data_IF_150678861744
#
_entry.id   IF_150678861744
#
_cell.length_a   1.000
_cell.length_b   1.000
_cell.length_c   1.000
_cell.angle_alpha   90.00
_cell.angle_beta   90.00
_cell.angle_gamma   90.00
#
_symmetry.space_group_name_H-M   'P 1'
#
loop_
_entity.id
_entity.type
_entity.pdbx_description
1 polymer ?
#
# COMPACT_ATOMS: atom_id res chain seq x y z
N UNK A 1 15.27 7.68 -24.06
CA UNK A 1 14.16 7.11 -22.98
C UNK A 1 14.60 7.71 -21.31
N UNK A 2 13.88 8.25 -20.86
CA UNK A 2 13.97 8.70 -19.44
C UNK A 2 13.89 7.38 -18.59
N UNK A 3 15.40 7.35 -17.62
CA UNK A 3 15.73 5.99 -16.91
C UNK A 3 14.42 6.19 -15.53
N UNK A 4 13.57 5.71 -16.18
CA UNK A 4 12.54 5.83 -14.84
C UNK A 4 12.44 4.83 -13.83
N UNK A 5 12.41 5.11 -12.77
CA UNK A 5 12.09 3.96 -11.28
C UNK A 5 11.25 3.85 -10.61
N UNK A 6 11.01 2.48 -10.53
CA UNK A 6 10.01 2.02 -9.91
C UNK A 6 10.55 1.60 -8.41
N UNK A 7 9.58 1.52 -7.58
CA UNK A 7 9.57 0.83 -6.04
C UNK A 7 8.65 0.01 -5.62
N UNK A 8 8.61 -0.94 -5.31
CA UNK A 8 7.93 -1.92 -4.90
C UNK A 8 7.65 -2.23 -3.35
N UNK A 9 6.52 -1.49 -2.50
CA UNK A 9 6.33 -1.21 -1.35
C UNK A 9 5.28 -2.33 -0.43
N UNK A 10 5.47 -2.87 0.27
CA UNK A 10 4.42 -3.57 1.43
C UNK A 10 4.12 -2.18 2.58
N UNK A 11 3.02 -2.39 2.09
CA UNK A 11 1.84 -1.43 2.58
C UNK A 11 0.79 -2.02 3.03
N UNK A 12 -0.07 -1.81 4.35
CA UNK A 12 -1.04 -2.05 4.79
C UNK A 12 -1.01 -2.96 6.00
N UNK A 13 -2.06 -3.32 6.73
CA UNK A 13 -2.07 -3.64 7.90
C UNK A 13 -2.14 -5.32 7.51
N UNK A 14 -0.83 -5.55 8.65
CA UNK A 14 -0.10 -7.00 9.00
C UNK A 14 -0.14 -7.56 10.27
N UNK A 15 -0.03 -8.81 10.60
CA UNK A 15 0.56 -9.35 11.71
C UNK A 15 1.66 -8.73 12.53
N UNK A 16 2.62 -7.47 11.84
CA UNK A 16 3.53 -7.14 12.81
C UNK A 16 2.87 -5.83 13.40
N UNK A 17 2.24 -4.88 12.35
CA UNK A 17 1.49 -3.96 13.04
C UNK A 17 0.05 -4.03 12.52
N UNK A 18 -0.56 -4.31 13.81
CA UNK A 18 -2.11 -4.50 14.35
C UNK A 18 -2.98 -5.90 14.23
N UNK A 19 -1.75 -6.94 13.99
CA UNK A 19 -2.57 -8.43 14.28
C UNK A 19 -3.09 -9.07 13.79
N UNK A 20 -3.51 -8.32 12.10
CA UNK A 20 -4.20 -9.12 10.97
C UNK A 20 -3.65 -8.49 9.95
N UNK A 21 -4.55 -9.67 9.28
CA UNK A 21 -4.21 -8.95 7.67
C UNK A 21 -5.55 -9.06 6.77
N UNK A 22 -5.60 -7.93 6.10
CA UNK A 22 -6.70 -7.48 5.27
C UNK A 22 -7.13 -8.64 4.41
N UNK A 23 -8.47 -8.82 4.26
CA UNK A 23 -9.05 -9.82 3.61
C UNK A 23 -9.28 -9.82 1.90
N UNK A 24 -9.12 -11.63 1.13
CA UNK A 24 -9.46 -11.31 -0.12
C UNK A 24 -10.32 -12.44 -0.22
N UNK A 25 -10.75 -12.20 -1.13
CA UNK A 25 -11.84 -13.79 -1.97
C UNK A 25 -10.84 -13.97 -2.96
N UNK A 26 -10.18 -14.89 -2.62
CA UNK A 26 -9.42 -15.88 -3.57
C UNK A 26 -9.71 -16.51 -4.82
N UNK A 27 -10.96 -16.45 -4.90
CA UNK A 27 -12.00 -16.38 -6.45
C UNK A 27 -11.86 -15.62 -7.18
N UNK A 28 -11.61 -14.37 -6.88
CA UNK A 28 -12.28 -13.07 -7.36
C UNK A 28 -11.29 -12.30 -7.28
N UNK A 29 -10.36 -12.07 -6.59
CA UNK A 29 -8.78 -11.45 -6.49
C UNK A 29 -10.07 -10.05 -5.65
N UNK A 30 -11.09 -10.17 -5.14
CA UNK A 30 -11.91 -8.89 -4.65
C UNK A 30 -11.31 -8.83 -2.97
N UNK A 31 -11.00 -7.77 -2.87
CA UNK A 31 -10.22 -7.18 -1.17
C UNK A 31 -10.41 -6.06 -0.51
N UNK A 32 -10.14 -6.11 0.47
CA UNK A 32 -10.43 -4.80 1.30
C UNK A 32 -8.98 -4.07 1.64
N UNK A 33 -8.88 -3.18 1.20
CA UNK A 33 -7.35 -2.45 1.53
C UNK A 33 -7.91 -2.11 2.94
N UNK A 34 -7.11 -2.33 3.71
CA UNK A 34 -7.06 -1.85 5.80
C UNK A 34 -5.57 -1.41 5.78
N UNK A 35 -5.72 -0.22 6.47
CA UNK A 35 -4.38 0.89 6.81
C UNK A 35 -3.43 0.81 8.16
N UNK A 36 -2.57 0.59 8.18
CA UNK A 36 -1.89 0.76 9.31
C UNK A 36 -2.59 1.03 10.65
N UNK A 37 -2.66 0.62 11.80
CA UNK A 37 -3.44 1.23 12.98
C UNK A 37 -2.34 2.23 13.76
N UNK A 38 -2.92 3.17 14.22
CA UNK A 38 -2.24 4.45 14.91
C UNK A 38 -3.42 5.10 15.97
N UNK A 39 -2.37 5.63 17.07
CA UNK A 39 -3.54 6.25 17.84
C UNK A 39 -3.79 7.23 17.88
N UNK A 40 -4.78 7.57 17.88
CA UNK A 40 -6.32 8.74 17.63
C UNK A 40 -5.32 10.21 18.59
N UNK A 41 -4.39 9.76 19.40
CA UNK A 41 -3.94 11.18 20.12
C UNK A 41 -2.93 11.41 19.52
N UNK A 42 -2.12 10.83 18.57
CA UNK A 42 -1.07 11.72 17.65
C UNK A 42 -1.84 12.41 16.68
N UNK A 43 -3.22 12.70 16.40
CA UNK A 43 -3.37 13.30 15.74
C UNK A 43 -3.16 14.44 15.66
N UNK A 44 -3.66 15.57 15.12
CA UNK A 44 -3.96 17.38 15.09
C UNK A 44 -5.32 16.88 15.16
N UNK A 45 -5.96 17.83 15.70
CA UNK A 45 -7.44 17.91 16.39
C UNK A 45 -8.24 18.45 14.69
N UNK A 46 -9.11 17.43 14.18
CA UNK A 46 -10.08 17.66 12.98
C UNK A 46 -9.31 16.83 11.69
N UNK A 47 -7.99 16.38 12.25
CA UNK A 47 -7.12 15.57 11.35
C UNK A 47 -7.17 14.19 11.43
N UNK A 48 -8.17 13.87 12.52
CA UNK A 48 -8.62 12.04 12.11
C UNK A 48 -8.34 11.43 11.22
N UNK A 49 -8.46 10.32 11.14
CA UNK A 49 -8.54 8.95 10.61
C UNK A 49 -8.82 8.21 11.23
N UNK A 50 -9.86 7.36 11.11
CA UNK A 50 -10.01 6.45 11.93
C UNK A 50 -11.01 4.83 10.92
N UNK A 51 -10.54 3.59 11.54
CA UNK A 51 -11.33 2.88 10.98
C UNK A 51 -13.25 2.61 11.24
N UNK A 52 -13.93 3.14 11.61
CA UNK A 52 -15.01 3.39 11.60
C UNK A 52 -15.51 4.23 9.81
N UNK A 53 -14.72 5.18 9.29
CA UNK A 53 -15.06 5.39 7.95
C UNK A 53 -14.15 3.91 7.17
N UNK A 54 -13.74 3.17 7.54
CA UNK A 54 -14.00 2.06 6.79
C UNK A 54 -14.82 0.61 6.67
N UNK A 55 -15.67 0.76 8.24
CA UNK A 55 -16.40 -0.06 8.55
C UNK A 55 -17.50 -0.08 7.40
N UNK A 56 -18.29 0.72 6.77
CA UNK A 56 -19.62 0.63 6.04
C UNK A 56 -18.86 -0.01 4.90
N UNK A 57 -17.72 0.16 4.53
CA UNK A 57 -17.09 -0.81 3.43
C UNK A 57 -16.52 -2.19 3.49
N UNK A 58 -16.44 -2.24 4.96
CA UNK A 58 -15.98 -3.40 5.17
C UNK A 58 -17.34 -4.53 4.78
N UNK A 59 -18.31 -3.57 5.52
CA UNK A 59 -19.96 -4.60 6.11
C UNK A 59 -20.25 -4.88 4.72
N UNK A 60 -20.21 -4.03 3.69
CA UNK A 60 -20.18 -3.75 2.08
C UNK A 60 -19.66 -5.36 1.05
N UNK A 61 -18.27 -5.10 1.22
CA UNK A 61 -17.33 -6.06 0.86
C UNK A 61 -17.83 -7.55 1.77
N UNK A 62 -18.10 -7.66 2.84
CA UNK A 62 -18.93 -9.09 3.41
C UNK A 62 -20.02 -9.15 3.20
N UNK A 63 -20.73 -8.51 2.92
CA UNK A 63 -22.08 -8.83 2.15
C UNK A 63 -21.69 -9.48 0.43
N UNK A 64 -20.75 -8.36 -0.44
CA UNK A 64 -20.43 -9.02 -1.81
C UNK A 64 -20.14 -10.27 -2.03
N UNK A 65 -19.19 -10.70 -0.44
CA UNK A 65 -18.20 -11.59 -1.01
C UNK A 65 -18.70 -12.93 -0.02
N UNK A 66 -20.26 -12.60 0.24
CA UNK A 66 -20.64 -14.19 1.22
C UNK A 66 -20.15 -14.86 1.97
N UNK A 67 -19.41 -13.70 3.40
CA UNK A 67 -18.78 -13.61 4.11
C UNK A 67 -19.00 -12.88 5.49
N UNK A 68 -18.96 -13.93 6.83
CA UNK A 68 -19.03 -13.37 8.05
C UNK A 68 -17.70 -13.13 8.90
N UNK A 69 -16.76 -12.84 8.21
CA UNK A 69 -15.56 -11.91 8.61
C UNK A 69 -15.95 -10.89 9.73
N UNK A 70 -15.65 -10.59 10.99
CA UNK A 70 -16.08 -9.49 11.93
C UNK A 70 -14.96 -8.72 11.38
N UNK A 71 -14.92 -7.01 11.50
CA UNK A 71 -14.22 -6.41 11.23
C UNK A 71 -13.21 -6.37 12.78
N UNK A 72 -12.30 -6.81 12.29
CA UNK A 72 -11.00 -6.94 13.44
C UNK A 72 -11.00 -6.01 14.36
N UNK A 73 -10.68 -6.28 15.85
CA UNK A 73 -10.58 -5.30 17.11
C UNK A 73 -9.48 -5.08 16.93
N UNK A 74 -8.79 -4.21 16.08
CA UNK A 74 -7.74 -3.36 16.04
C UNK A 74 -7.98 -1.80 17.25
N UNK A 75 -6.94 -2.13 18.29
CA UNK A 75 -6.66 -1.68 19.23
C UNK A 75 -8.27 -1.98 20.08
N UNK A 76 -7.92 -2.73 21.19
CA UNK A 76 -8.76 -3.36 21.90
C UNK A 76 -9.70 -2.10 23.25
N UNK A 77 -8.27 -1.08 23.15
CA UNK A 77 -8.96 0.29 24.02
C UNK A 77 -9.74 0.90 23.86
N UNK A 78 -10.32 0.82 22.53
CA UNK A 78 -11.36 1.42 21.96
C UNK A 78 -10.61 3.27 20.82
N UNK A 79 -9.48 3.03 20.95
CA UNK A 79 -8.62 3.55 19.93
C UNK A 79 -8.68 3.20 18.40
N UNK A 80 -9.44 3.96 17.61
CA UNK A 80 -9.89 3.41 16.04
C UNK A 80 -9.46 4.33 15.23
N UNK A 81 -7.89 4.67 15.52
CA UNK A 81 -7.30 5.28 14.23
C UNK A 81 -6.40 4.68 13.58
N UNK A 82 -5.69 5.32 12.44
CA UNK A 82 -5.39 4.63 11.38
C UNK A 82 -4.49 5.43 10.69
N UNK A 83 -3.51 4.85 10.18
CA UNK A 83 -2.06 5.38 9.16
C UNK A 83 -2.46 5.44 7.90
N UNK A 84 -3.14 6.20 7.43
CA UNK A 84 -3.63 6.27 5.71
C UNK A 84 -2.13 6.56 4.77
N UNK A 85 -1.25 5.33 4.88
CA UNK A 85 -0.18 5.39 3.81
C UNK A 85 -0.45 4.20 2.78
N UNK A 86 -0.74 3.90 1.43
CA UNK A 86 -0.95 5.37 0.53
C UNK A 86 -2.44 5.82 0.87
N UNK A 87 -2.42 7.19 0.76
CA UNK A 87 -3.65 7.80 0.76
C UNK A 87 -4.49 8.00 -0.59
N UNK A 88 -5.29 6.70 -0.85
CA UNK A 88 -5.70 7.08 -2.20
C UNK A 88 -6.64 8.59 -2.64
N UNK A 89 -7.55 8.87 -1.43
CA UNK A 89 -8.43 9.97 -1.64
C UNK A 89 -7.59 10.90 -2.35
N UNK A 90 -6.65 11.23 -1.67
CA UNK A 90 -5.52 12.45 -2.14
C UNK A 90 -3.98 11.89 -2.21
N UNK A 91 -4.02 10.63 -3.38
CA UNK A 91 -2.97 10.44 -3.97
C UNK A 91 -1.51 10.91 -3.62
N UNK A 92 -1.66 10.87 -1.64
CA UNK A 92 -0.23 10.84 -1.45
C UNK A 92 0.40 9.41 -0.76
N UNK A 93 1.37 9.91 -0.87
CA UNK A 93 2.25 8.47 0.47
C UNK A 93 3.45 8.75 1.12
N UNK A 94 3.44 8.60 2.20
CA UNK A 94 4.55 8.79 3.27
C UNK A 94 5.54 8.03 3.59
N UNK A 95 6.85 8.59 4.13
CA UNK A 95 7.53 7.36 4.69
C UNK A 95 8.87 8.45 5.87
N UNK A 96 9.04 7.41 6.19
CA UNK A 96 10.13 8.16 7.57
C UNK A 96 11.53 8.20 6.35
N UNK A 97 12.46 9.47 6.85
CA UNK A 97 13.41 9.45 6.42
C UNK A 97 14.79 8.52 6.64
N UNK A 98 14.63 7.31 6.87
CA UNK A 98 15.48 6.21 7.26
C UNK A 98 15.26 5.09 6.22
N UNK A 99 16.17 4.10 5.57
CA UNK A 99 15.93 2.58 5.24
C UNK A 99 15.22 3.16 3.71
N UNK A 100 13.86 2.54 4.39
CA UNK A 100 12.81 2.65 3.01
C UNK A 100 12.68 4.40 2.29
N UNK A 101 12.62 5.56 3.25
CA UNK A 101 12.10 6.85 2.54
C UNK A 101 13.44 7.41 2.22
N UNK A 102 14.89 6.90 2.39
CA UNK A 102 16.17 7.65 1.08
C UNK A 102 15.52 6.47 0.26
N UNK A 103 15.13 5.85 -0.03
CA UNK A 103 14.43 5.32 -1.55
C UNK A 103 13.65 6.29 -2.39
N UNK A 104 12.44 6.58 -1.49
CA UNK A 104 11.34 7.31 -1.38
C UNK A 104 11.77 8.69 -2.12
N UNK A 105 12.92 9.16 -1.22
CA UNK A 105 13.79 10.11 -1.44
C UNK A 105 14.30 10.70 -2.72
N UNK A 106 14.49 9.85 -3.48
CA UNK A 106 15.47 9.83 -4.81
C UNK A 106 14.31 9.90 -6.16
N UNK A 107 13.05 8.97 -5.58
CA UNK A 107 11.95 9.32 -6.77
C UNK A 107 11.93 10.97 -7.77
N UNK A 108 11.39 10.85 -8.39
CA UNK A 108 11.55 12.21 -9.29
C UNK A 108 9.69 12.38 -10.45
N UNK A 109 9.64 13.27 -11.17
CA UNK A 109 8.58 13.07 -11.87
C UNK A 109 8.60 12.18 -12.85
N UNK A 110 7.14 11.41 -12.76
CA UNK A 110 7.22 10.32 -13.38
C UNK A 110 7.79 8.89 -12.96
N UNK A 111 8.74 8.98 -12.28
CA UNK A 111 8.54 7.41 -11.41
C UNK A 111 7.20 7.59 -10.48
N UNK A 112 7.51 6.00 -10.39
CA UNK A 112 6.42 5.29 -9.63
C UNK A 112 6.70 4.03 -8.33
N UNK A 113 5.70 4.39 -7.56
CA UNK A 113 5.50 3.13 -6.44
C UNK A 113 4.57 2.12 -6.68
N UNK A 114 4.87 0.91 -6.27
CA UNK A 114 3.28 -0.15 -6.84
C UNK A 114 3.90 -0.67 -5.44
N UNK A 115 2.01 -0.64 -4.93
CA UNK A 115 1.72 -1.15 -3.10
C UNK A 115 1.40 -2.22 -3.00
N UNK A 116 1.94 -3.28 -2.77
CA UNK A 116 1.60 -4.78 -2.46
C UNK A 116 1.31 -5.20 -1.00
N UNK A 117 0.81 -5.83 -0.39
CA UNK A 117 0.40 -6.16 0.66
C UNK A 117 -0.45 -7.50 0.72
N UNK A 118 0.09 -8.34 2.32
CA UNK A 118 -0.27 -9.95 2.60
C UNK A 118 -1.74 -10.16 3.11
N UNK A 119 -2.25 -10.18 2.15
CA UNK A 119 -4.05 -10.88 2.81
C UNK A 119 -4.18 -11.95 3.23
N UNK A 120 -5.21 -11.79 3.60
CA UNK A 120 -5.91 -13.19 4.77
C UNK A 120 -6.95 -13.59 3.64
N UNK A 121 -6.68 -14.80 2.61
CA UNK A 121 -7.81 -15.26 2.30
C UNK A 121 -9.09 -16.11 3.10
N UNK A 122 -10.14 -15.47 2.55
CA UNK A 122 -11.63 -15.97 3.25
C UNK A 122 -12.00 -17.10 2.96
N UNK A 123 -11.80 -18.06 1.91
CA UNK A 123 -12.00 -19.33 1.79
C UNK A 123 -10.57 -20.20 1.67
N UNK A 124 -10.41 -21.76 2.04
CA UNK A 124 -8.98 -22.11 2.27
C UNK A 124 -8.35 -22.30 0.58
N UNK A 125 -7.24 -21.88 0.42
CA UNK A 125 -6.26 -21.93 -0.78
C UNK A 125 -5.35 -22.44 -1.03
N UNK A 126 -4.54 -23.09 -1.08
CA UNK A 126 -2.72 -23.25 -1.39
C UNK A 126 -2.12 -22.67 -0.22
N UNK A 127 -2.54 -21.12 -0.23
CA UNK A 127 -1.12 -20.40 0.85
C UNK A 127 -2.10 -19.89 2.01
N UNK A 128 -1.74 -19.40 2.99
CA UNK A 128 -2.00 -19.22 4.32
C UNK A 128 -2.10 -17.76 4.03
N UNK A 129 -1.37 -16.94 3.40
CA UNK A 129 -1.36 -15.35 2.54
C UNK A 129 -1.39 -15.74 1.33
N UNK A 130 -2.19 -14.81 0.72
CA UNK A 130 -2.09 -14.07 -0.73
C UNK A 130 -0.74 -12.72 -0.12
N UNK A 131 -0.34 -12.70 -1.21
CA UNK A 131 0.73 -11.26 -1.11
C UNK A 131 0.04 -11.17 -2.81
N UNK A 132 -0.13 -9.48 -3.12
CA UNK A 132 -1.13 -9.28 -4.41
C UNK A 132 -0.42 -7.45 -4.29
N UNK A 133 -0.34 -7.19 -5.48
CA UNK A 133 -0.34 -5.73 -6.15
C UNK A 133 -1.90 -5.40 -5.67
N UNK A 134 -2.11 -4.12 -4.95
CA UNK A 134 -2.98 -3.24 -4.84
C UNK A 134 -2.98 -2.11 -5.10
N UNK A 135 -2.50 -1.28 -5.51
CA UNK A 135 -2.15 0.12 -6.16
C UNK A 135 -0.76 0.40 -6.91
N UNK A 136 -0.72 1.54 -7.25
CA UNK A 136 -0.21 2.15 -7.84
C UNK A 136 0.32 4.03 -7.61
N UNK A 137 0.98 4.67 -7.65
CA UNK A 137 1.22 5.79 -7.26
C UNK A 137 2.30 6.56 -8.47
N UNK A 138 2.10 7.05 -9.46
CA UNK A 138 3.18 7.78 -10.43
C UNK A 138 3.36 9.08 -9.44
N UNK A 139 4.73 9.40 -9.71
CA UNK A 139 5.08 10.63 -8.93
C UNK A 139 5.34 11.88 -9.50
N UNK A 140 4.55 12.93 -9.04
CA UNK A 140 4.02 14.29 -9.84
C UNK A 140 5.48 15.00 -9.02
N UNK A 141 5.50 14.70 -7.28
CA UNK A 141 6.89 15.29 -6.67
C UNK A 141 6.84 14.76 -5.00
N UNK A 142 8.12 14.69 -4.63
CA UNK A 142 8.36 14.72 -3.40
C UNK A 142 9.12 15.40 -2.79
N UNK A 143 8.33 15.99 -1.40
CA UNK A 143 8.72 16.92 -0.33
C UNK A 143 8.97 16.26 0.99
N UNK A 144 10.03 17.12 1.84
CA UNK A 144 9.89 16.53 2.95
C UNK A 144 8.67 17.28 3.70
N UNK A 145 7.84 16.72 4.96
CA UNK A 145 7.93 17.13 5.67
C UNK A 145 7.62 18.74 6.16
N UNK A 146 8.56 18.61 6.24
CA UNK A 146 9.09 20.82 6.62
C UNK A 146 8.25 21.17 5.59
N UNK A 147 8.60 20.38 4.24
CA UNK A 147 8.39 21.72 3.25
C UNK A 147 6.82 21.69 3.07
N UNK A 148 6.17 21.02 3.65
CA UNK A 148 4.28 20.15 3.23
C UNK A 148 3.83 21.83 3.92
N UNK A 149 2.84 22.86 2.99
CA UNK A 149 1.73 23.91 3.59
C UNK A 149 1.06 23.51 4.58
N UNK A 150 0.41 23.99 5.79
CA UNK A 150 -0.04 23.41 6.79
C UNK A 150 -1.52 22.93 5.91
N UNK A 151 -2.20 23.98 4.99
CA UNK A 151 -3.90 23.53 4.81
C UNK A 151 -2.82 22.68 3.64
N UNK A 152 -2.09 21.83 3.43
CA UNK A 152 -2.08 20.61 2.64
C UNK A 152 -1.76 19.49 4.13
N UNK A 153 -1.78 19.65 5.22
CA UNK A 153 -1.38 18.62 6.19
C UNK A 153 -2.61 17.68 6.02
N UNK A 154 -4.02 17.75 5.63
CA UNK A 154 -4.92 16.55 5.63
C UNK A 154 -4.55 15.88 4.99
N UNK A 155 -3.60 15.98 3.63
CA UNK A 155 -3.80 15.33 2.42
C UNK A 155 -2.63 13.73 3.17
N UNK A 156 -1.82 13.98 4.12
CA UNK A 156 -1.12 12.98 4.01
C UNK A 156 -1.13 12.82 5.40
N UNK A 157 -0.78 10.60 5.98
CA UNK A 157 -0.61 10.31 6.66
C UNK A 157 0.53 11.14 8.17
N UNK A 158 1.74 11.50 7.28
CA UNK A 158 2.99 12.07 8.13
C UNK A 158 2.76 13.61 8.34
N UNK A 159 1.43 14.22 7.86
CA UNK A 159 1.46 15.50 8.01
C UNK A 159 0.40 15.71 8.81
N UNK A 160 -0.39 14.99 8.96
CA UNK A 160 -1.89 14.87 9.69
C UNK A 160 -1.23 14.40 11.68
N UNK A 161 -0.39 14.20 11.88
CA UNK A 161 0.29 14.02 13.27
C UNK A 161 0.65 15.60 13.88
N UNK A 162 0.84 15.39 15.56
CA UNK A 162 0.79 16.60 15.96
C UNK A 162 2.53 16.85 16.04
N UNK A 163 3.36 15.62 16.49
CA UNK A 163 4.88 15.26 16.75
C UNK A 163 5.47 14.71 15.31
N UNK A 164 5.06 15.46 14.12
CA UNK A 164 5.56 15.26 12.53
C UNK A 164 6.69 15.21 12.65
N UNK A 165 7.93 14.41 11.92
CA UNK A 165 9.38 14.60 11.76
C UNK A 165 9.05 15.04 10.74
N UNK A 166 10.15 16.75 10.78
CA UNK A 166 10.26 17.49 9.81
C UNK A 166 11.15 17.07 8.49
N UNK A 167 12.14 15.84 8.58
CA UNK A 167 12.54 14.84 7.80
C UNK A 167 11.76 14.08 6.93
N UNK A 168 10.90 13.53 7.41
CA UNK A 168 10.38 12.29 6.79
C UNK A 168 10.26 13.43 5.31
N UNK A 169 9.57 12.38 4.71
CA UNK A 169 9.20 12.22 2.65
C UNK A 169 7.69 12.07 2.92
N UNK A 170 7.20 13.13 1.72
CA UNK A 170 5.96 13.12 1.47
C UNK A 170 5.93 13.19 0.05
N UNK A 171 5.28 11.63 -0.89
CA UNK A 171 5.04 12.02 -2.63
C UNK A 171 3.89 11.98 -2.36
N UNK A 172 3.42 13.31 -3.46
CA UNK A 172 2.27 13.43 -4.36
C UNK A 172 2.47 13.34 -5.81
N UNK A 173 1.67 12.19 -6.17
CA UNK A 173 1.23 11.47 -7.00
C UNK A 173 0.25 12.18 -8.34
N UNK A 174 0.36 11.93 -9.47
CA UNK A 174 -0.26 12.45 -10.63
C UNK A 174 -1.75 11.80 -10.28
N UNK A 175 -2.96 12.48 -10.40
CA UNK A 175 -4.11 11.45 -9.67
C UNK A 175 -4.82 10.55 -10.59
N UNK A 176 -4.51 11.03 -12.10
CA UNK A 176 -4.64 10.71 -13.39
C UNK A 176 -4.01 9.62 -13.57
N UNK A 177 -3.24 9.08 -13.12
CA UNK A 177 -2.06 8.13 -13.78
C UNK A 177 -2.24 6.74 -12.08
N UNK A 178 -2.38 7.17 -11.08
CA UNK A 178 -2.60 6.72 -9.69
C UNK A 178 -3.65 6.01 -9.10
N UNK A 179 -3.34 5.34 -8.37
CA UNK A 179 -5.12 4.83 -7.81
C UNK A 179 -4.66 3.09 -7.12
N UNK A 180 -5.52 2.58 -6.12
CA UNK A 180 -5.84 1.58 -5.84
C UNK A 180 -6.34 0.69 -6.59
N UNK A 181 -6.57 -0.51 -7.29
CA UNK A 181 -6.59 -1.65 -7.99
C UNK A 181 -8.06 -1.58 -7.86
N UNK A 182 -9.05 -1.90 -8.35
CA UNK A 182 -10.23 -2.13 -8.45
C UNK A 182 -10.30 -4.27 -8.41
N UNK A 183 -9.35 -4.96 -8.22
CA UNK A 183 -8.67 -6.53 -7.76
C UNK A 183 -7.50 -6.19 -7.61
N UNK A 184 -7.04 -7.14 -6.82
CA UNK A 184 -5.43 -6.85 -5.96
C UNK A 184 -4.97 -8.09 -8.05
N UNK A 185 -3.78 -8.01 -7.41
CA UNK A 185 -3.11 -9.21 -8.81
C UNK A 185 -2.17 -10.46 -7.59
N UNK A 186 -2.52 -11.30 -7.11
CA UNK A 186 -1.79 -12.02 -7.07
C UNK A 186 -0.29 -12.22 -7.42
N UNK A 187 0.60 -11.79 -6.57
CA UNK A 187 2.44 -12.27 -7.05
C UNK A 187 3.13 -13.04 -6.75
N UNK A 188 2.56 -13.01 -5.37
CA UNK A 188 3.74 -14.12 -4.39
C UNK A 188 3.37 -15.70 -4.46
N UNK A 189 4.17 -16.53 -4.06
CA UNK A 189 4.36 -17.73 -3.74
C UNK A 189 5.00 -17.79 -2.57
N UNK A 190 4.52 -19.20 -1.90
CA UNK A 190 5.46 -19.47 -0.53
C UNK A 190 6.50 -20.85 -1.17
N UNK A 191 7.93 -20.31 -1.07
CA UNK A 191 8.80 -21.41 -1.45
C UNK A 191 10.12 -20.80 -0.81
N UNK A 192 10.73 -21.80 -0.52
CA UNK A 192 11.98 -22.51 0.45
C UNK A 192 11.89 -21.36 1.56
N UNK A 193 10.74 -21.35 2.79
CA UNK A 193 10.53 -20.69 3.75
C UNK A 193 10.09 -19.30 3.85
N UNK A 194 9.78 -18.50 2.75
CA UNK A 194 9.38 -17.26 2.72
C UNK A 194 8.64 -17.19 1.29
N UNK A 195 7.84 -16.31 1.62
CA UNK A 195 7.25 -15.52 0.34
C UNK A 195 8.36 -14.50 -0.31
N UNK A 196 7.83 -14.89 -2.28
CA UNK A 196 8.73 -14.48 -3.18
C UNK A 196 7.87 -14.13 -4.00
N UNK A 197 8.18 -13.26 -4.86
CA UNK A 197 7.22 -13.19 -6.52
C UNK A 197 7.16 -14.30 -7.18
N UNK A 198 6.07 -14.69 -7.61
CA UNK A 198 6.49 -16.01 -8.43
C UNK A 198 7.79 -16.02 -10.00
N UNK A 199 8.16 -17.13 -10.17
CA UNK A 199 9.33 -17.15 -10.94
C UNK A 199 8.64 -16.76 -12.11
N UNK A 200 7.50 -16.98 -12.87
CA UNK A 200 7.01 -16.58 -14.08
C UNK A 200 6.72 -15.03 -14.42
N UNK A 201 6.46 -14.52 -13.27
CA UNK A 201 6.34 -13.16 -12.53
C UNK A 201 7.53 -11.99 -12.96
N UNK A 202 8.42 -13.06 -12.17
CA UNK A 202 9.43 -12.44 -12.43
C UNK A 202 10.65 -12.01 -13.69
N UNK A 203 10.25 -13.46 -14.65
CA UNK A 203 10.94 -13.48 -16.21
C UNK A 203 10.34 -12.43 -16.76
N UNK A 204 8.54 -12.23 -16.45
CA UNK A 204 8.22 -11.35 -17.38
C UNK A 204 8.83 -9.65 -16.72
N UNK A 205 8.88 -9.38 -15.76
CA UNK A 205 9.36 -7.96 -14.81
C UNK A 205 10.82 -7.79 -15.54
N UNK A 206 11.41 -8.94 -15.82
CA UNK A 206 12.92 -8.99 -15.91
C UNK A 206 13.95 -8.58 -14.42
N UNK A 207 13.24 -9.63 -13.01
CA UNK A 207 13.25 -9.42 -12.22
C UNK A 207 13.36 -8.29 -11.23
N UNK A 208 13.84 -8.10 -9.95
CA UNK A 208 13.46 -6.91 -9.10
C UNK A 208 15.05 -6.91 -8.20
N UNK A 209 15.28 -5.59 -7.83
CA UNK A 209 16.74 -5.61 -6.79
C UNK A 209 17.03 -6.27 -5.50
N UNK A 210 16.12 -7.22 -5.42
CA UNK A 210 16.28 -8.35 -4.30
C UNK A 210 16.39 -9.55 -4.88
N UNK A 211 17.53 -10.45 -4.80
CA UNK A 211 17.54 -11.81 -5.18
C UNK A 211 16.46 -12.73 -5.05
N UNK A 212 15.94 -13.63 -5.94
CA UNK A 212 15.23 -15.03 -6.16
C UNK A 212 13.50 -13.95 -5.46
N UNK A 213 13.58 -12.81 -6.26
CA UNK A 213 12.02 -11.80 -5.69
C UNK A 213 11.62 -11.94 -4.19
N UNK A 214 12.66 -11.96 -3.38
CA UNK A 214 12.07 -12.06 -1.79
C UNK A 214 11.05 -10.33 -1.30
N UNK A 215 9.60 -10.85 -1.35
CA UNK A 215 8.67 -9.77 -0.98
C UNK A 215 8.78 -9.91 0.53
N UNK A 216 9.24 -9.44 1.49
CA UNK A 216 9.07 -9.13 2.90
C UNK A 216 9.02 -7.94 3.19
N UNK A 217 7.96 -7.70 4.70
CA UNK A 217 8.96 -6.37 4.76
C UNK A 217 10.44 -5.96 5.48
N UNK A 218 10.59 -4.84 4.33
CA UNK A 218 12.11 -4.26 4.11
C UNK A 218 12.12 -2.82 4.57
N UNK A 219 13.37 -2.85 4.74
CA UNK A 219 13.98 -1.56 5.33
C UNK A 219 14.75 -1.07 4.04
N UNK A 220 14.85 -1.89 2.91
CA UNK A 220 14.85 -1.80 1.75
C UNK A 220 14.28 -2.12 0.77
N UNK A 221 13.03 -1.04 0.30
CA UNK A 221 12.29 -1.60 -0.66
C UNK A 221 12.78 -2.04 -2.18
N UNK A 222 12.26 -3.78 -2.91
CA UNK A 222 12.61 -3.52 -4.29
C UNK A 222 12.23 -2.89 -5.01
N UNK A 223 13.46 -2.47 -5.78
CA UNK A 223 13.26 -1.53 -7.51
C UNK A 223 13.01 -2.83 -8.23
N UNK A 224 12.31 -1.99 -9.11
CA UNK A 224 12.37 -2.93 -10.81
C UNK A 224 13.86 -2.60 -11.20
N UNK A 225 14.29 -3.18 -11.87
CA UNK A 225 15.39 -3.89 -12.68
C UNK A 225 15.14 -3.29 -14.05
N UNK A 226 13.70 -3.69 -14.43
CA UNK A 226 12.91 -3.49 -15.99
C UNK A 226 11.85 -2.17 -15.99
N UNK A 227 12.05 -1.35 -15.35
CA UNK A 227 10.72 -0.43 -15.07
C UNK A 227 9.41 -0.88 -16.14
N UNK A 228 10.50 -0.31 -17.27
CA UNK A 228 8.78 -0.44 -18.40
C UNK A 228 8.57 -2.08 -18.83
N UNK A 229 9.58 -3.00 -18.29
CA UNK A 229 8.54 -4.35 -18.90
C UNK A 229 7.54 -4.59 -17.39
N UNK A 230 7.86 -3.84 -16.43
CA UNK A 230 7.21 -4.14 -14.85
C UNK A 230 5.49 -3.23 -15.50
N UNK A 231 5.52 -2.00 -16.43
CA UNK A 231 4.62 -1.34 -16.40
C UNK A 231 3.81 -1.60 -17.69
N UNK A 232 4.66 -2.54 -18.55
CA UNK A 232 3.76 -3.43 -19.77
C UNK A 232 3.19 -4.27 -19.19
N UNK A 233 3.67 -5.06 -18.08
CA UNK A 233 2.90 -6.34 -17.50
C UNK A 233 1.94 -5.93 -17.07
N UNK A 234 1.84 -4.80 -15.89
CA UNK A 234 0.61 -4.10 -15.18
C UNK A 234 -0.50 -3.88 -16.30
N UNK A 235 -0.05 -2.92 -17.34
CA UNK A 235 -1.16 -2.75 -18.44
C UNK A 235 -2.03 -3.91 -18.95
N UNK A 236 -1.48 -5.05 -19.19
CA UNK A 236 -1.74 -6.07 -19.61
C UNK A 236 -2.35 -7.13 -18.41
N UNK A 237 -2.43 -6.32 -16.97
CA UNK A 237 -3.84 -7.06 -16.13
C UNK A 237 -5.05 -5.98 -16.42
N UNK A 238 -5.02 -5.32 -17.22
CA UNK A 238 -6.29 -4.41 -17.05
C UNK A 238 -7.00 -4.26 -15.88
N UNK A 239 -6.27 -3.82 -14.62
CA UNK A 239 -6.78 -3.46 -13.56
C UNK A 239 -7.27 -1.78 -13.83
N UNK A 240 -8.36 -1.27 -13.48
CA UNK A 240 -8.42 -0.38 -13.04
C UNK A 240 -8.72 0.66 -11.92
N UNK A 241 -8.04 2.19 -12.00
CA UNK A 241 -7.45 2.87 -11.19
C UNK A 241 -8.39 3.49 -10.39
N UNK A 242 -8.72 3.27 -9.06
CA UNK A 242 -9.50 3.64 -8.17
C UNK A 242 -8.78 5.40 -7.32
N UNK A 243 -9.30 6.32 -7.53
CA UNK A 243 -8.65 7.44 -6.44
C UNK A 243 -9.44 7.44 -5.24
N UNK A 244 -9.75 6.53 -4.50
CA UNK A 244 -10.38 6.60 -3.76
C UNK A 244 -9.52 5.16 -2.36
N UNK A 245 -9.87 5.78 -0.74
CA UNK A 245 -9.23 4.44 0.06
C UNK A 245 -10.48 3.47 0.15
N UNK A 246 -11.90 3.72 -0.46
CA UNK A 246 -12.63 3.54 0.14
C UNK A 246 -13.87 3.49 -0.87
N UNK A 247 -14.18 2.35 -1.87
CA UNK A 247 -14.66 2.07 -2.52
C UNK A 247 -15.56 0.60 -2.92
#
# INVERSE_FOLDING_TARGET
MNDRKGLLMRVGIDQTYGNYNAPINPSTNDYMYLPIPQKKDKFIAGMETTYDTALPYFESWCQKNDTKIQFPDINPEGDRGCHLDPDFDYSTYGDQATGRGLQVAKLKEGDFIVFFASFKPITPCEHNLIYALYGKMVVDKVKKVANVSENEFYKNAHTRIKEKDSDDWVVFANPSLSGRFNRAIPIGEFRNGSYRVKQEILDVWGDIGVKDGFIQRSVCPPWFTKPEQFLNWLENQQVKLINSNWE
#
